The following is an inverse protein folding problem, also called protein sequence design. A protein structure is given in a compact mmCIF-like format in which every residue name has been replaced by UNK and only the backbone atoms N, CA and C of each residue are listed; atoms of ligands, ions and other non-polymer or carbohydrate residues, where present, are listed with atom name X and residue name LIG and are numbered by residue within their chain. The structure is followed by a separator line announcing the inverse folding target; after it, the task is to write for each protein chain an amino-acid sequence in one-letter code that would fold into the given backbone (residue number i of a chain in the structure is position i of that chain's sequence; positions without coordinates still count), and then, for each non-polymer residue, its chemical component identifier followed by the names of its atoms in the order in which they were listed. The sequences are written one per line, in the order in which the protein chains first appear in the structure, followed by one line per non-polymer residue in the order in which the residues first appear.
data_IF_924785791122
#
_entry.id   IF_924785791122
#
_cell.length_a   1.000
_cell.length_b   1.000
_cell.length_c   1.000
_cell.angle_alpha   90.00
_cell.angle_beta   90.00
_cell.angle_gamma   90.00
#
_symmetry.space_group_name_H-M   'P 1'
#
loop_
_entity.id
_entity.type
_entity.pdbx_description
1 polymer ?
#
# COMPACT_ATOMS: atom_id res chain seq x y z
N UNK A 1 32.08 -16.56 11.68
CA UNK A 1 32.09 -15.51 11.22
C UNK A 1 33.46 -14.90 9.97
N UNK A 2 34.40 -15.77 10.63
CA UNK A 2 36.04 -15.89 9.64
C UNK A 2 35.55 -16.06 7.97
N UNK A 3 34.88 -16.52 7.80
CA UNK A 3 34.76 -16.86 6.02
C UNK A 3 33.90 -15.18 5.37
N UNK A 4 33.68 -14.35 5.69
CA UNK A 4 33.15 -13.18 5.48
C UNK A 4 34.49 -11.77 5.97
N UNK A 5 35.29 -12.82 6.88
CA UNK A 5 36.22 -11.64 7.44
C UNK A 5 37.60 -12.00 6.41
N UNK A 6 36.93 -12.59 6.12
CA UNK A 6 38.68 -13.25 5.11
C UNK A 6 38.57 -13.63 3.54
N UNK A 7 36.98 -12.90 3.43
CA UNK A 7 36.88 -13.32 2.08
C UNK A 7 37.83 -12.74 0.86
N UNK A 8 38.35 -13.26 -0.24
CA UNK A 8 39.05 -12.36 -1.72
C UNK A 8 37.77 -12.47 -2.48
N UNK A 9 38.00 -11.94 -3.51
CA UNK A 9 36.95 -11.35 -4.48
C UNK A 9 37.52 -11.33 -6.16
N UNK A 10 37.13 -11.97 -6.90
CA UNK A 10 38.16 -11.92 -8.33
C UNK A 10 36.62 -11.67 -9.59
N UNK A 11 37.31 -10.73 -10.41
CA UNK A 11 36.04 -10.62 -11.58
C UNK A 11 36.70 -11.20 -12.69
N UNK A 12 35.40 -12.12 -12.85
CA UNK A 12 35.48 -12.66 -14.19
C UNK A 12 34.95 -12.05 -15.55
N UNK A 13 36.06 -12.09 -16.38
CA UNK A 13 35.61 -10.98 -17.82
C UNK A 13 35.89 -12.24 -18.99
N UNK A 14 34.87 -12.81 -19.79
CA UNK A 14 35.35 -13.57 -20.59
C UNK A 14 35.91 -14.75 -19.86
N UNK A 15 37.05 -15.56 -20.79
CA UNK A 15 37.72 -16.26 -20.52
C UNK A 15 39.21 -15.59 -19.21
N UNK A 16 39.00 -14.69 -19.04
CA UNK A 16 40.09 -13.66 -18.15
C UNK A 16 39.62 -13.40 -16.66
N UNK A 17 40.28 -13.72 -15.83
CA UNK A 17 39.99 -13.91 -14.55
C UNK A 17 40.81 -12.03 -13.60
N UNK A 18 40.92 -11.68 -12.76
CA UNK A 18 41.33 -10.27 -12.66
C UNK A 18 42.18 -11.16 -10.98
N UNK A 19 43.38 -9.85 -11.24
CA UNK A 19 44.34 -10.51 -9.47
C UNK A 19 42.65 -10.51 -8.57
N UNK A 20 43.11 -11.39 -7.36
CA UNK A 20 41.96 -11.48 -6.14
C UNK A 20 42.14 -9.91 -4.93
N UNK A 21 41.43 -9.21 -4.81
CA UNK A 21 41.44 -8.51 -3.89
C UNK A 21 40.38 -8.47 -2.11
N UNK A 22 40.58 -8.35 -1.53
CA UNK A 22 39.51 -7.96 -0.31
C UNK A 22 38.95 -7.13 -0.59
N UNK A 23 37.23 -7.53 -0.11
CA UNK A 23 36.21 -6.23 0.14
C UNK A 23 35.65 -6.16 1.60
N UNK A 24 36.06 -5.20 1.84
CA UNK A 24 35.52 -5.01 3.57
C UNK A 24 33.89 -4.47 3.68
N UNK A 25 33.43 -4.03 2.62
CA UNK A 25 32.02 -3.49 2.99
C UNK A 25 31.42 -4.17 2.05
N UNK A 26 29.80 -4.52 2.30
CA UNK A 26 28.93 -5.63 1.76
C UNK A 26 29.19 -7.11 2.08
N UNK A 27 28.14 -7.58 1.26
CA UNK A 27 27.82 -9.70 1.81
C UNK A 27 27.84 -9.72 0.22
N UNK A 28 28.30 -10.86 0.12
CA UNK A 28 28.48 -11.64 -1.14
C UNK A 28 26.93 -11.90 -1.67
N UNK A 29 26.43 -11.78 -2.69
CA UNK A 29 25.43 -11.89 -3.57
C UNK A 29 25.43 -13.67 -3.67
N UNK A 30 24.78 -14.02 -3.56
CA UNK A 30 24.29 -15.58 -3.85
C UNK A 30 25.17 -16.43 -2.52
N UNK A 31 25.73 -15.62 -1.64
CA UNK A 31 25.87 -16.70 -0.15
C UNK A 31 25.33 -17.21 0.57
N UNK A 32 25.03 -18.48 0.88
CA UNK A 32 23.45 -18.79 1.62
C UNK A 32 23.47 -18.12 2.65
N UNK A 33 24.05 -17.34 3.38
CA UNK A 33 24.13 -16.29 4.45
C UNK A 33 23.91 -14.97 4.52
N UNK A 34 23.93 -14.42 2.99
CA UNK A 34 24.09 -13.15 3.06
C UNK A 34 21.95 -12.65 2.75
N UNK A 35 21.14 -13.48 3.13
CA UNK A 35 20.35 -12.74 3.12
C UNK A 35 19.82 -12.58 4.75
N UNK A 36 20.27 -13.33 5.64
CA UNK A 36 20.22 -13.55 7.01
C UNK A 36 21.23 -12.18 7.78
N UNK A 37 22.13 -12.17 7.38
CA UNK A 37 23.03 -10.90 7.13
C UNK A 37 22.22 -9.62 7.10
N UNK A 38 22.29 -9.94 6.22
CA UNK A 38 21.04 -8.36 5.74
C UNK A 38 19.96 -8.06 6.15
N UNK A 39 19.39 -9.01 6.66
CA UNK A 39 18.46 -9.29 7.57
C UNK A 39 18.34 -8.89 8.92
N UNK A 40 19.40 -8.58 9.63
CA UNK A 40 20.31 -8.75 10.67
C UNK A 40 20.49 -7.29 10.59
N UNK A 41 21.32 -6.25 9.49
CA UNK A 41 21.95 -5.42 9.40
C UNK A 41 20.59 -4.61 9.38
N UNK A 42 19.17 -4.83 9.02
CA UNK A 42 18.28 -3.87 7.99
C UNK A 42 17.35 -4.02 9.65
N UNK A 43 17.11 -4.43 10.92
CA UNK A 43 16.47 -5.21 11.83
C UNK A 43 16.46 -3.90 12.72
N UNK A 44 17.30 -2.85 12.88
CA UNK A 44 17.60 -1.66 13.70
C UNK A 44 16.52 -0.60 13.17
N UNK A 45 16.57 -0.81 11.91
CA UNK A 45 15.73 0.17 10.65
C UNK A 45 14.20 -0.13 11.15
N UNK A 46 13.65 -1.21 11.22
CA UNK A 46 12.55 -1.54 11.17
C UNK A 46 11.89 -1.80 12.86
N UNK A 47 13.04 -1.81 13.59
CA UNK A 47 12.35 -0.94 15.63
C UNK A 47 12.51 0.33 15.64
N UNK A 48 13.27 1.04 14.96
CA UNK A 48 13.37 2.38 14.86
C UNK A 48 12.26 3.02 14.18
N UNK A 49 11.56 2.61 13.24
CA UNK A 49 10.52 2.82 12.55
C UNK A 49 9.07 2.74 12.99
N UNK A 50 9.38 1.48 13.71
CA UNK A 50 7.97 0.67 14.57
C UNK A 50 7.70 2.12 16.01
N UNK A 51 9.02 1.97 16.43
CA UNK A 51 8.96 3.10 17.97
C UNK A 51 8.57 4.41 17.95
N UNK A 52 8.60 4.98 16.36
CA UNK A 52 8.05 6.16 15.87
C UNK A 52 6.62 5.99 16.41
N UNK A 53 5.49 5.29 16.26
CA UNK A 53 4.36 4.84 16.44
C UNK A 53 3.32 5.51 15.40
N UNK A 54 4.49 6.38 14.10
CA UNK A 54 3.93 6.90 12.91
C UNK A 54 3.94 5.56 12.13
N UNK A 55 2.46 5.75 11.19
CA UNK A 55 2.09 5.18 10.30
C UNK A 55 1.07 4.83 10.34
N UNK A 56 0.37 3.64 9.51
CA UNK A 56 -0.96 3.05 9.02
C UNK A 56 -1.71 1.93 10.10
N UNK A 57 -2.49 2.60 11.30
CA UNK A 57 -2.93 1.93 12.16
C UNK A 57 -4.02 0.80 12.11
N UNK A 58 -3.60 -0.80 11.66
CA UNK A 58 -5.11 -1.52 11.51
C UNK A 58 -5.00 -2.36 12.88
N UNK A 59 -6.10 -2.45 13.35
CA UNK A 59 -6.23 -2.06 14.84
C UNK A 59 -5.81 -1.62 15.88
N UNK A 60 -5.00 -2.35 16.82
CA UNK A 60 -4.09 -2.40 17.41
C UNK A 60 -2.40 -2.65 17.26
N UNK A 61 -1.76 -2.66 15.98
CA UNK A 61 -0.61 -2.76 15.55
C UNK A 61 -0.42 -1.46 14.54
N UNK A 62 0.74 -0.85 14.45
CA UNK A 62 0.97 0.31 13.56
C UNK A 62 1.67 -0.51 12.12
N UNK A 63 1.34 -0.21 11.25
CA UNK A 63 2.23 -0.80 9.91
C UNK A 63 2.87 0.27 9.53
N UNK A 64 4.28 1.02 9.06
CA UNK A 64 5.03 2.14 9.26
C UNK A 64 6.06 1.75 7.40
N UNK A 65 6.48 0.30 7.72
CA UNK A 65 7.59 -0.02 6.70
C UNK A 65 6.88 -1.52 6.08
N UNK A 66 7.11 -1.51 4.99
CA UNK A 66 6.89 -3.05 4.60
C UNK A 66 8.10 -3.45 3.55
N UNK A 67 9.20 -4.26 4.22
CA UNK A 67 10.31 -4.62 3.17
C UNK A 67 10.67 -5.71 2.62
N UNK A 68 10.90 -6.11 1.80
CA UNK A 68 11.58 -7.26 0.96
C UNK A 68 13.05 -6.92 0.31
N UNK A 69 13.96 -7.73 0.29
CA UNK A 69 15.33 -7.40 0.61
C UNK A 69 15.51 -6.06 0.28
N UNK A 70 15.99 -5.62 -1.27
CA UNK A 70 16.80 -3.93 -0.76
C UNK A 70 15.04 -3.19 -1.04
N UNK A 71 14.25 -3.40 -1.51
CA UNK A 71 13.32 -3.02 -1.46
C UNK A 71 12.31 -2.31 -0.29
N UNK A 72 12.25 -1.02 -0.06
CA UNK A 72 11.20 -1.13 0.77
C UNK A 72 9.91 0.13 0.44
N UNK A 73 8.49 -0.16 1.09
CA UNK A 73 7.97 0.99 1.01
C UNK A 73 7.07 1.13 2.37
N UNK A 74 7.28 2.68 2.53
CA UNK A 74 6.98 3.27 3.32
C UNK A 74 5.53 3.77 3.30
N UNK A 75 4.72 3.41 4.68
CA UNK A 75 3.17 4.28 4.35
C UNK A 75 2.95 4.97 5.79
N UNK A 76 2.16 5.83 5.61
CA UNK A 76 1.38 7.48 6.30
C UNK A 76 0.45 7.60 6.15
N UNK A 77 -0.34 8.12 6.97
CA UNK A 77 -1.98 8.67 6.62
C UNK A 77 -1.81 9.95 6.24
N UNK A 78 -0.03 10.60 6.32
CA UNK A 78 -0.47 11.87 5.87
C UNK A 78 1.32 12.41 5.05
N UNK A 79 1.09 13.29 4.30
CA UNK A 79 2.44 13.75 4.16
C UNK A 79 4.13 14.08 4.90
N UNK A 80 3.27 14.98 5.92
CA UNK A 80 4.07 14.89 6.99
C UNK A 80 4.59 14.22 7.61
N UNK A 81 4.01 12.98 8.08
CA UNK A 81 3.77 12.12 8.79
C UNK A 81 4.77 10.70 7.69
N UNK A 82 4.52 10.94 6.33
CA UNK A 82 5.33 10.13 5.69
C UNK A 82 7.08 10.97 5.66
N UNK A 83 7.45 11.95 5.50
CA UNK A 83 8.42 12.73 5.66
C UNK A 83 9.20 12.69 7.39
N UNK A 84 8.22 12.35 8.46
CA UNK A 84 8.79 11.97 9.75
C UNK A 84 9.50 10.82 9.71
N UNK A 85 8.76 9.80 8.59
CA UNK A 85 9.56 8.35 8.63
C UNK A 85 10.53 8.27 7.43
N UNK A 86 10.69 9.09 6.79
CA UNK A 86 11.65 9.65 6.13
C UNK A 86 13.17 10.12 6.29
N UNK A 87 13.20 11.05 7.38
CA UNK A 87 13.27 11.57 8.09
C UNK A 87 14.45 10.24 9.30
N UNK A 88 13.56 9.52 9.80
CA UNK A 88 14.50 8.25 10.50
C UNK A 88 15.01 7.39 9.52
N UNK A 89 14.54 7.64 8.19
CA UNK A 89 15.62 6.25 7.14
C UNK A 89 16.75 7.03 7.13
N UNK A 90 16.83 8.39 6.77
CA UNK A 90 18.07 9.16 6.30
C UNK A 90 18.85 9.01 7.68
N UNK A 91 18.48 9.20 9.14
CA UNK A 91 19.38 9.02 10.10
C UNK A 91 20.17 7.67 10.18
N UNK A 92 19.42 6.57 9.84
CA UNK A 92 19.59 5.22 9.67
C UNK A 92 20.67 5.49 8.82
N UNK A 93 20.11 5.72 7.53
CA UNK A 93 21.30 5.76 6.08
C UNK A 93 22.84 6.19 6.16
N UNK A 94 22.85 7.74 7.32
CA UNK A 94 24.06 8.26 7.67
C UNK A 94 24.62 7.51 8.57
N UNK A 95 24.27 6.59 9.47
CA UNK A 95 24.69 6.42 10.72
C UNK A 95 25.37 4.74 10.09
N UNK A 96 24.66 4.28 9.27
CA UNK A 96 25.20 2.50 8.71
C UNK A 96 25.25 2.14 7.36
N UNK A 97 26.06 3.80 6.82
CA UNK A 97 26.38 4.23 5.51
C UNK A 97 25.54 3.49 4.44
N UNK A 98 24.42 3.49 4.68
CA UNK A 98 23.46 3.26 3.02
C UNK A 98 23.23 4.13 2.35
N UNK A 99 22.78 3.97 0.85
CA UNK A 99 22.47 5.08 0.14
C UNK A 99 21.26 4.61 -0.48
N UNK A 100 20.20 5.25 -0.33
CA UNK A 100 18.75 4.80 -1.37
C UNK A 100 19.28 5.56 -2.66
N UNK A 101 18.22 4.74 -3.41
CA UNK A 101 18.46 5.42 -5.20
C UNK A 101 17.29 6.21 -5.29
N UNK A 102 17.65 7.84 -5.31
CA UNK A 102 16.53 8.81 -5.34
C UNK A 102 16.25 8.97 -6.88
N UNK A 103 16.83 8.21 -7.88
CA UNK A 103 15.91 8.27 -8.98
C UNK A 103 15.03 6.95 -8.83
N UNK A 104 15.05 5.47 -8.53
CA UNK A 104 14.27 4.76 -8.42
C UNK A 104 13.16 5.30 -7.59
N UNK A 105 13.34 6.08 -6.06
CA UNK A 105 12.22 6.36 -5.42
C UNK A 105 10.90 6.75 -5.69
N UNK A 106 10.17 6.61 -5.68
CA UNK A 106 8.71 7.21 -6.36
C UNK A 106 7.79 7.54 -4.51
N UNK A 107 7.13 8.54 -4.93
CA UNK A 107 5.94 8.60 -3.42
C UNK A 107 4.61 8.82 -4.31
N UNK A 108 3.71 7.71 -3.73
CA UNK A 108 2.35 7.66 -4.29
C UNK A 108 1.46 8.51 -3.73
N UNK A 109 0.61 9.46 -3.73
CA UNK A 109 -0.63 9.64 -2.68
C UNK A 109 -1.74 9.61 -3.70
N UNK A 110 -2.50 8.66 -2.68
CA UNK A 110 -3.56 8.14 -2.61
C UNK A 110 -5.21 9.15 -2.37
N UNK A 111 -4.99 10.10 -2.37
CA UNK A 111 -6.36 10.98 -2.01
C UNK A 111 -6.88 11.33 -3.71
N UNK A 112 -8.16 10.64 -3.61
CA UNK A 112 -9.23 10.81 -4.28
C UNK A 112 -9.96 12.32 -5.13
N UNK A 113 -9.64 12.97 -4.20
CA UNK A 113 -9.78 14.34 -4.73
C UNK A 113 -8.46 15.36 -5.20
N UNK A 114 -7.32 14.62 -5.36
CA UNK A 114 -6.67 15.37 -6.46
C UNK A 114 -6.52 14.38 -7.50
N UNK A 115 -6.74 13.26 -6.92
CA UNK A 115 -6.87 12.18 -8.80
C UNK A 115 -8.02 12.82 -9.40
N UNK A 116 -8.79 13.50 -8.82
CA UNK A 116 -10.51 13.79 -9.66
C UNK A 116 -9.88 15.23 -10.13
N UNK A 117 -9.20 16.33 -9.40
CA UNK A 117 -9.36 17.03 -9.94
C UNK A 117 -8.19 17.21 -11.18
N UNK A 118 -6.95 15.96 -11.18
CA UNK A 118 -5.93 16.04 -12.02
C UNK A 118 -7.05 15.38 -13.44
N UNK A 119 -8.23 14.43 -13.63
CA UNK A 119 -8.56 14.08 -14.58
C UNK A 119 -9.28 15.17 -14.99
N UNK A 120 -10.48 15.78 -14.28
CA UNK A 120 -10.54 16.81 -14.30
C UNK A 120 -9.67 18.12 -15.16
N UNK A 121 -8.99 18.61 -15.03
CA UNK A 121 -7.65 19.47 -15.62
C UNK A 121 -7.25 19.07 -17.12
N UNK A 122 -6.59 17.23 -17.10
CA UNK A 122 -6.12 16.43 -18.39
C UNK A 122 -6.69 16.27 -18.95
N UNK A 123 -8.24 15.55 -18.98
CA UNK A 123 -8.94 14.80 -19.66
C UNK A 123 -10.31 15.66 -20.15
N UNK A 124 -10.42 17.07 -20.06
CA UNK A 124 -11.57 17.77 -19.94
C UNK A 124 -12.19 17.66 -21.18
N UNK A 125 -11.66 17.58 -22.30
CA UNK A 125 -11.89 17.44 -23.56
C UNK A 125 -11.95 15.90 -24.18
N UNK A 126 -12.06 14.95 -23.37
CA UNK A 126 -11.74 13.47 -23.93
C UNK A 126 -13.71 13.15 -24.05
N UNK A 127 -13.62 12.25 -24.86
CA UNK A 127 -14.76 11.81 -24.98
C UNK A 127 -15.65 11.25 -23.51
N UNK A 128 -16.71 10.94 -23.75
CA UNK A 128 -17.68 10.23 -22.53
C UNK A 128 -16.67 8.81 -22.08
N UNK A 129 -16.83 8.16 -23.06
CA UNK A 129 -16.13 6.74 -22.68
C UNK A 129 -14.51 6.59 -21.93
N UNK A 130 -13.90 7.62 -22.60
CA UNK A 130 -12.44 7.68 -21.95
C UNK A 130 -12.20 8.15 -20.66
N UNK A 131 -13.66 9.07 -20.19
CA UNK A 131 -13.79 9.76 -19.06
C UNK A 131 -14.32 8.64 -18.33
N UNK A 132 -15.38 7.56 -17.93
CA UNK A 132 -15.36 6.61 -17.85
C UNK A 132 -14.09 5.93 -17.20
N UNK A 133 -13.64 5.51 -18.51
CA UNK A 133 -13.06 4.21 -18.22
C UNK A 133 -11.45 5.03 -17.12
N UNK A 134 -11.06 6.16 -17.49
CA UNK A 134 -10.14 7.06 -16.63
C UNK A 134 -10.90 7.16 -15.10
N UNK A 135 -11.96 6.75 -14.94
CA UNK A 135 -13.07 7.10 -13.55
C UNK A 135 -12.70 6.04 -12.85
N UNK A 136 -13.45 4.56 -13.72
CA UNK A 136 -12.85 3.33 -13.23
C UNK A 136 -11.71 3.00 -12.86
N UNK A 137 -10.53 3.62 -13.55
CA UNK A 137 -9.18 3.13 -13.29
C UNK A 137 -8.70 3.78 -11.87
N UNK A 138 -8.93 4.85 -11.82
CA UNK A 138 -8.58 6.21 -10.85
C UNK A 138 -9.31 6.15 -9.57
N UNK A 139 -10.58 5.71 -9.49
CA UNK A 139 -11.08 6.55 -8.68
C UNK A 139 -12.26 4.98 -8.06
N UNK A 140 -11.91 3.66 -8.72
CA UNK A 140 -12.08 2.47 -7.97
C UNK A 140 -11.05 2.31 -7.05
N UNK A 141 -9.91 2.91 -7.32
CA UNK A 141 -8.48 2.20 -7.01
C UNK A 141 -8.46 2.68 -5.61
N UNK A 142 -9.31 2.49 -4.19
CA UNK A 142 -9.47 2.98 -3.13
C UNK A 142 -8.63 1.78 -2.03
N UNK A 143 -7.42 1.51 -2.31
CA UNK A 143 -6.51 0.47 -1.36
C UNK A 143 -6.87 0.47 -0.34
N UNK A 144 -6.43 -0.69 0.47
CA UNK A 144 -6.64 -0.84 1.76
C UNK A 144 -8.26 -0.81 2.20
N UNK A 145 -9.04 -0.08 1.25
CA UNK A 145 -10.68 -0.05 1.87
C UNK A 145 -11.11 -1.21 2.73
N UNK A 146 -10.47 -2.66 1.85
CA UNK A 146 -11.09 -3.68 2.34
C UNK A 146 -10.44 -4.25 3.73
N UNK A 147 -9.54 -3.87 3.92
CA UNK A 147 -8.61 -3.90 5.34
C UNK A 147 -9.15 -3.09 6.61
N UNK A 148 -9.83 -1.75 6.30
CA UNK A 148 -10.00 -1.17 7.36
C UNK A 148 -11.18 -1.63 8.01
N UNK A 149 -10.89 -1.81 9.11
CA UNK A 149 -12.13 -1.74 10.42
C UNK A 149 -12.34 -0.76 11.05
N UNK A 150 -11.85 -0.17 11.01
CA UNK A 150 -11.64 1.71 12.28
C UNK A 150 -11.55 2.39 11.21
N UNK A 151 -12.11 3.19 10.77
CA UNK A 151 -12.50 4.52 10.55
C UNK A 151 -13.50 5.72 11.22
N UNK A 152 -13.63 6.97 11.16
CA UNK A 152 -14.49 7.95 11.78
C UNK A 152 -15.57 8.34 10.51
N UNK A 153 -17.12 7.46 10.82
CA UNK A 153 -18.25 7.38 9.65
C UNK A 153 -17.91 8.90 8.91
N UNK A 154 -17.85 9.80 9.44
CA UNK A 154 -17.61 10.83 8.74
C UNK A 154 -16.43 11.11 7.61
N UNK A 155 -15.07 10.23 8.24
CA UNK A 155 -14.35 10.16 6.71
C UNK A 155 -14.72 9.17 5.87
N UNK A 156 -15.85 7.99 5.87
CA UNK A 156 -16.13 7.86 4.77
C UNK A 156 -17.32 8.49 4.19
N UNK A 157 -18.07 9.41 4.82
CA UNK A 157 -19.08 10.22 4.30
C UNK A 157 -18.29 11.36 3.15
N UNK A 158 -17.26 11.79 3.84
CA UNK A 158 -16.62 12.93 2.53
C UNK A 158 -15.97 11.88 1.77
N UNK A 159 -15.60 10.98 2.01
CA UNK A 159 -15.26 10.27 0.55
C UNK A 159 -16.23 9.58 -0.33
N UNK A 160 -17.00 9.69 0.12
CA UNK A 160 -18.54 9.60 -0.88
C UNK A 160 -18.93 10.58 -1.30
N UNK A 161 -19.13 11.44 -0.64
CA UNK A 161 -19.12 12.83 -1.08
C UNK A 161 -17.91 13.41 -2.56
N UNK A 162 -16.78 13.04 -2.10
CA UNK A 162 -15.63 13.43 -3.14
C UNK A 162 -16.09 12.56 -4.24
N UNK A 163 -16.08 11.13 -4.18
CA UNK A 163 -16.37 10.36 -5.20
C UNK A 163 -17.48 10.98 -6.06
N UNK A 164 -18.86 11.34 -5.70
CA UNK A 164 -19.60 11.68 -6.46
C UNK A 164 -19.64 12.91 -7.20
N UNK A 165 -18.67 13.91 -6.01
CA UNK A 165 -18.23 15.10 -6.81
C UNK A 165 -17.55 15.36 -7.89
N UNK A 166 -16.56 13.97 -8.15
CA UNK A 166 -15.55 13.63 -9.56
C UNK A 166 -16.29 13.69 -10.73
N UNK A 167 -17.20 12.59 -10.26
CA UNK A 167 -17.84 11.83 -11.50
C UNK A 167 -18.85 13.14 -12.01
N UNK A 168 -19.72 13.81 -11.50
CA UNK A 168 -20.34 15.03 -12.02
C UNK A 168 -19.60 15.78 -12.12
N UNK A 169 -17.79 16.42 -12.24
CA UNK A 169 -17.34 17.33 -12.32
C UNK A 169 -16.85 16.93 -13.59
N UNK A 170 -16.30 15.75 -13.64
CA UNK A 170 -15.79 14.93 -14.85
C UNK A 170 -16.61 15.03 -16.43
N UNK A 171 -18.13 15.18 -15.72
CA UNK A 171 -19.29 15.01 -16.91
C UNK A 171 -19.66 16.12 -16.89
N UNK A 172 -19.30 17.10 -16.18
CA UNK A 172 -19.80 18.45 -16.18
C UNK A 172 -21.09 18.69 -16.15
N UNK A 173 -21.98 17.42 -15.09
CA UNK A 173 -23.39 17.71 -14.69
C UNK A 173 -23.54 18.73 -13.47
N UNK A 174 -24.85 18.90 -13.56
CA UNK A 174 -24.92 20.01 -12.55
C UNK A 174 -24.89 19.37 -10.95
N UNK A 175 -24.36 20.34 -10.01
CA UNK A 175 -24.27 19.37 -8.45
C UNK A 175 -25.22 19.34 -8.28
N UNK A 176 -26.75 19.89 -7.99
CA UNK A 176 -27.89 19.21 -7.50
C UNK A 176 -28.33 17.87 -8.16
N UNK A 177 -27.56 17.48 -9.69
CA UNK A 177 -28.53 16.06 -9.98
C UNK A 177 -28.18 14.84 -8.97
N UNK A 178 -28.65 14.30 -9.02
CA UNK A 178 -29.11 12.78 -8.31
C UNK A 178 -27.81 12.06 -8.82
N UNK A 179 -27.16 11.98 -7.57
CA UNK A 179 -25.96 11.15 -7.74
C UNK A 179 -25.87 9.90 -8.07
N UNK A 180 -27.09 8.93 -7.45
CA UNK A 180 -27.30 7.61 -7.63
C UNK A 180 -27.93 7.45 -9.34
N UNK A 181 -28.20 8.24 -9.90
CA UNK A 181 -29.02 8.44 -11.32
C UNK A 181 -27.95 8.73 -12.19
N UNK A 182 -27.01 9.43 -11.59
CA UNK A 182 -25.71 9.88 -12.45
C UNK A 182 -24.75 8.61 -12.54
N UNK A 183 -24.51 7.94 -11.49
CA UNK A 183 -23.74 6.33 -11.63
C UNK A 183 -24.82 5.74 -12.42
N UNK A 184 -26.05 5.08 -12.13
CA UNK A 184 -26.57 4.36 -13.17
C UNK A 184 -26.68 4.37 -14.59
N UNK A 185 -27.27 5.48 -14.77
CA UNK A 185 -26.72 6.47 -16.55
C UNK A 185 -25.34 6.34 -17.21
N UNK A 186 -24.74 6.51 -16.07
CA UNK A 186 -23.20 5.91 -16.69
C UNK A 186 -22.78 5.13 -16.84
N UNK A 187 -23.33 3.81 -16.44
CA UNK A 187 -22.80 2.45 -16.04
C UNK A 187 -21.88 2.32 -15.30
N UNK A 188 -21.77 2.94 -14.19
CA UNK A 188 -20.50 3.08 -13.40
C UNK A 188 -20.88 2.86 -11.82
N UNK A 189 -20.13 2.18 -10.92
CA UNK A 189 -20.52 2.13 -9.94
C UNK A 189 -20.18 3.06 -8.62
N UNK A 190 -20.88 3.54 -7.41
CA UNK A 190 -20.84 3.98 -6.69
C UNK A 190 -19.66 3.48 -5.60
N UNK A 191 -19.63 4.15 -4.81
CA UNK A 191 -18.24 4.32 -3.58
C UNK A 191 -18.77 3.14 -3.10
N UNK A 192 -19.73 2.67 -2.08
CA UNK A 192 -20.64 1.88 -1.68
C UNK A 192 -20.92 0.07 -2.14
N UNK A 193 -21.01 0.67 -3.91
CA UNK A 193 -20.35 -1.27 -4.26
C UNK A 193 -19.32 -1.22 -4.12
N UNK A 194 -18.58 -0.16 -4.75
CA UNK A 194 -17.09 -0.62 -4.89
C UNK A 194 -16.69 -1.15 -3.43
N UNK A 195 -16.79 -0.85 -2.45
CA UNK A 195 -16.58 -1.27 -1.19
C UNK A 195 -16.71 -2.69 -1.00
N UNK A 196 -17.98 -2.61 -1.16
CA UNK A 196 -18.39 -4.24 -1.27
C UNK A 196 -17.93 -5.08 -1.49
N UNK A 197 -17.84 -4.53 -3.10
CA UNK A 197 -17.08 -5.58 -4.13
C UNK A 197 -15.71 -6.10 -3.71
N UNK A 198 -15.04 -4.80 -3.34
CA UNK A 198 -13.41 -5.25 -2.96
C UNK A 198 -13.32 -5.84 -1.36
N UNK A 199 -14.26 -5.72 -0.66
CA UNK A 199 -14.43 -6.80 0.79
C UNK A 199 -15.05 -8.20 0.47
N UNK A 200 -15.70 -8.14 -0.73
CA UNK A 200 -16.22 -10.13 -0.94
C UNK A 200 -14.96 -10.63 -1.77
N UNK A 201 -14.38 -9.52 -2.61
CA UNK A 201 -13.49 -10.29 -3.44
C UNK A 201 -12.40 -10.74 -2.36
N UNK A 202 -11.95 -9.47 -1.43
CA UNK A 202 -10.87 -9.83 -0.50
C UNK A 202 -10.79 -11.48 0.68
N UNK A 203 -12.36 -11.34 0.80
CA UNK A 203 -12.84 -12.53 1.79
C UNK A 203 -12.69 -13.71 1.13
N UNK A 204 -13.51 -13.64 -0.18
CA UNK A 204 -13.72 -15.02 -0.73
C UNK A 204 -12.17 -15.74 -1.23
N UNK A 205 -11.17 -14.35 -1.39
CA UNK A 205 -9.53 -14.94 -1.64
C UNK A 205 -9.11 -15.18 -0.27
N UNK A 206 -9.34 -14.92 0.56
CA UNK A 206 -8.63 -15.67 2.12
C UNK A 206 -9.68 -16.86 2.28
N UNK A 207 -11.01 -16.70 2.35
CA UNK A 207 -11.76 -17.91 2.64
C UNK A 207 -11.20 -19.27 1.54
N UNK A 208 -10.76 -18.90 0.40
CA UNK A 208 -10.56 -20.30 -0.52
C UNK A 208 -9.08 -20.29 -1.10
N UNK A 209 -7.91 -19.97 0.42
CA UNK A 209 -6.93 -19.89 -0.14
C UNK A 209 -6.52 -21.13 0.80
N UNK A 210 -5.60 -22.01 -0.44
CA UNK A 210 -5.11 -22.83 0.49
C UNK A 210 -3.48 -22.92 0.79
N UNK A 211 -3.18 -21.55 0.79
CA UNK A 211 -1.70 -21.19 1.32
C UNK A 211 -1.98 -21.84 3.21
N UNK A 212 -0.92 -21.87 3.52
CA UNK A 212 -0.28 -22.47 5.07
C UNK A 212 -0.86 -20.88 6.05
N UNK A 213 -0.03 -20.31 5.82
CA UNK A 213 0.22 -18.55 6.20
C UNK A 213 -1.34 -18.38 6.28
N UNK A 214 -2.02 -18.39 5.42
CA UNK A 214 -3.58 -17.53 5.03
C UNK A 214 -4.25 -18.47 5.82
N UNK A 215 -3.98 -19.74 5.82
CA UNK A 215 -5.11 -20.63 6.35
C UNK A 215 -5.16 -20.41 8.14
N UNK A 216 -3.37 -20.54 8.87
CA UNK A 216 -3.73 -20.33 9.57
C UNK A 216 -3.96 -18.94 10.46
N UNK A 217 -4.00 -17.99 9.57
CA UNK A 217 -4.80 -16.79 10.37
C UNK A 217 -6.27 -16.63 10.21
N UNK A 218 -6.34 -17.23 9.24
CA UNK A 218 -8.14 -17.82 8.91
C UNK A 218 -9.00 -18.27 9.96
N UNK A 219 -7.81 -19.63 10.49
CA UNK A 219 -8.09 -20.26 11.79
C UNK A 219 -8.37 -19.79 12.97
N UNK A 220 -7.00 -18.76 12.51
CA UNK A 220 -7.31 -17.66 14.53
C UNK A 220 -8.61 -17.24 14.76
N UNK A 221 -8.52 -16.41 16.05
CA UNK A 221 -9.82 -16.34 16.66
C UNK A 221 -9.41 -14.61 16.62
N UNK A 222 -8.29 -14.11 16.09
CA UNK A 222 -8.36 -12.40 15.65
C UNK A 222 -9.02 -12.73 14.78
N UNK A 223 -9.16 -13.70 13.56
CA UNK A 223 -9.82 -13.18 11.98
C UNK A 223 -11.26 -13.50 12.59
N UNK A 224 -11.50 -14.89 13.28
CA UNK A 224 -12.59 -15.01 13.32
C UNK A 224 -13.56 -14.40 14.06
N UNK A 225 -13.38 -13.66 15.24
CA UNK A 225 -13.86 -12.62 16.58
C UNK A 225 -13.34 -11.52 16.04
N UNK A 226 -12.70 -10.68 14.93
CA UNK A 226 -12.41 -9.42 14.74
C UNK A 226 -13.04 -8.89 14.48
N UNK A 227 -12.42 -6.96 14.78
CA UNK A 227 -13.08 -6.13 14.45
C UNK A 227 -13.55 -5.96 12.84
N UNK A 228 -12.61 -6.77 11.78
CA UNK A 228 -12.70 -6.98 10.41
C UNK A 228 -14.08 -7.80 10.19
N UNK A 229 -13.81 -8.68 10.85
CA UNK A 229 -14.98 -9.93 10.01
C UNK A 229 -16.27 -9.29 10.64
N UNK A 230 -16.56 -8.66 11.74
CA UNK A 230 -17.78 -7.95 12.32
C UNK A 230 -18.55 -6.94 10.97
N UNK A 231 -17.19 -5.90 10.37
CA UNK A 231 -16.93 -4.87 9.66
C UNK A 231 -17.68 -5.93 8.11
N UNK A 232 -17.14 -6.12 7.99
CA UNK A 232 -17.30 -6.99 6.46
C UNK A 232 -18.80 -7.47 6.38
N UNK A 233 -19.25 -8.36 7.59
CA UNK A 233 -20.63 -9.01 7.74
C UNK A 233 -21.67 -7.59 7.72
N UNK A 234 -21.03 -6.61 8.49
CA UNK A 234 -22.43 -5.29 8.76
C UNK A 234 -22.37 -4.63 6.86
N UNK A 235 -21.25 -4.75 6.28
CA UNK A 235 -21.28 -4.14 4.26
C UNK A 235 -21.48 -4.95 3.67
N UNK A 236 -21.45 -6.57 3.72
CA UNK A 236 -21.83 -7.27 2.43
C UNK A 236 -23.48 -7.87 3.18
N UNK A 237 -24.06 -7.94 4.47
CA UNK A 237 -25.14 -8.55 4.79
C UNK A 237 -26.07 -7.18 5.25
N UNK A 238 -27.27 -7.02 5.28
CA UNK A 238 -27.84 -6.44 5.68
C UNK A 238 -28.29 -6.84 7.33
N UNK A 239 -28.03 -6.20 8.27
CA UNK A 239 -28.85 -6.54 9.29
C UNK A 239 -30.33 -6.33 9.10
N UNK A 240 -31.09 -7.25 8.94
CA UNK A 240 -32.45 -6.90 9.03
C UNK A 240 -32.63 -7.28 10.56
N UNK A 241 -32.72 -5.94 11.17
CA UNK A 241 -32.64 -5.66 12.84
C UNK A 241 -34.20 -6.08 12.91
N UNK A 242 -34.93 -7.49 12.46
CA UNK A 242 -36.21 -7.08 13.31
C UNK A 242 -36.55 -6.87 14.71
#
# INVERSE_FOLDING_TARGET
MYWYTTQEFTVKWGNSYSLSFSTANGIRQGGILSPYLYNLYTDDLSANLRDTGIGCHIHDGCINSLSYADDMVLLAPTADALQDLINVCQVYAAKHKIVYNTTKTECMTTKLLVVGNTLQKKFSYCSREVKMELFRSHCYSIYCNSLGSRYKVATITRLKVCHNDILKRLLRLPRWCSSSLAFARNGVNNLDVIRRHSVFSLRSRVELSTNSIITSVRQSSAYVCGPIQQRWLGLLFVQNVG
#
